data_IF_067858572502
#
_entry.id   IF_067858572502
#
_cell.length_a   1.000
_cell.length_b   1.000
_cell.length_c   1.000
_cell.angle_alpha   90.00
_cell.angle_beta   90.00
_cell.angle_gamma   90.00
#
_symmetry.space_group_name_H-M   'P 1'
#
loop_
_entity.id
_entity.type
_entity.pdbx_description
1 polymer ?
#
# COMPACT_ATOMS: atom_id res chain seq x y z
N UNK A 1 15.28 -18.00 36.36
CA UNK A 1 15.75 -16.67 35.80
C UNK A 1 15.98 -17.00 34.72
N UNK A 2 14.53 -16.89 33.54
CA UNK A 2 15.00 -17.40 32.23
C UNK A 2 16.15 -15.65 31.45
N UNK A 3 17.39 -16.09 31.46
CA UNK A 3 18.29 -15.02 30.89
C UNK A 3 17.51 -14.04 29.56
N UNK A 4 17.68 -12.84 29.81
CA UNK A 4 16.77 -11.91 28.65
C UNK A 4 17.71 -12.37 27.40
N UNK A 5 17.03 -12.74 26.49
CA UNK A 5 18.42 -13.02 25.14
C UNK A 5 18.37 -11.27 24.77
N UNK A 6 19.23 -11.03 25.01
CA UNK A 6 20.09 -9.75 24.81
C UNK A 6 20.72 -9.50 23.32
N UNK A 7 19.79 -10.81 22.43
CA UNK A 7 19.81 -10.54 20.57
C UNK A 7 19.12 -9.80 20.79
N UNK A 8 19.59 -9.10 19.48
CA UNK A 8 18.57 -7.92 18.23
C UNK A 8 17.35 -8.34 18.09
N UNK A 9 16.16 -7.91 17.84
CA UNK A 9 15.50 -8.77 17.21
C UNK A 9 15.59 -8.41 15.39
N UNK A 10 15.05 -9.50 14.59
CA UNK A 10 14.67 -9.04 13.32
C UNK A 10 13.76 -7.97 12.70
N UNK A 11 13.02 -7.47 13.92
CA UNK A 11 12.48 -6.07 13.27
C UNK A 11 13.56 -5.03 13.65
N UNK A 12 14.33 -4.83 14.53
CA UNK A 12 15.56 -3.73 14.57
C UNK A 12 16.72 -4.37 13.58
N UNK A 13 16.50 -5.08 13.16
CA UNK A 13 17.83 -5.75 12.23
C UNK A 13 17.34 -4.85 11.12
N UNK A 14 16.01 -5.28 10.18
CA UNK A 14 15.37 -4.47 9.01
C UNK A 14 15.15 -3.02 9.47
N UNK A 15 14.98 -2.46 10.76
CA UNK A 15 15.34 -0.85 11.22
C UNK A 15 16.67 -0.33 10.77
N UNK A 16 18.15 -1.16 11.41
CA UNK A 16 19.32 -1.15 10.65
C UNK A 16 19.55 -1.06 9.32
N UNK A 17 19.03 -1.99 8.52
CA UNK A 17 19.12 -1.71 6.94
C UNK A 17 18.66 -0.89 6.29
N UNK A 18 16.70 -0.58 7.20
CA UNK A 18 16.24 0.59 6.04
C UNK A 18 16.37 1.79 6.43
N UNK A 19 17.54 2.39 7.10
CA UNK A 19 18.10 3.21 7.62
C UNK A 19 19.63 3.19 6.85
N UNK A 20 20.51 2.37 6.57
CA UNK A 20 21.02 2.51 5.78
C UNK A 20 21.34 1.90 4.59
N UNK A 21 20.31 1.34 4.08
CA UNK A 21 20.07 1.22 2.87
C UNK A 21 21.08 1.54 1.57
N UNK A 22 21.57 2.83 1.32
CA UNK A 22 21.94 3.05 0.35
C UNK A 22 23.43 2.29 0.26
N UNK A 23 23.89 2.09 1.29
CA UNK A 23 25.25 1.21 1.88
C UNK A 23 25.47 0.26 1.60
N UNK A 24 24.33 -0.63 1.63
CA UNK A 24 24.01 -2.00 1.20
C UNK A 24 23.64 -2.67 -0.06
N UNK A 25 23.90 -3.76 -0.34
CA UNK A 25 23.26 -4.51 -1.88
C UNK A 25 23.43 -5.29 -1.31
N UNK A 26 21.95 -6.14 -2.02
CA UNK A 26 21.24 -7.83 -1.56
C UNK A 26 21.92 -8.60 -2.73
N UNK A 27 22.35 -9.89 -2.80
CA UNK A 27 22.20 -11.18 -3.20
C UNK A 27 21.01 -11.35 -3.85
N UNK A 28 20.36 -10.97 -5.15
CA UNK A 28 18.96 -11.03 -5.56
C UNK A 28 18.77 -12.61 -5.86
N UNK A 29 19.94 -13.55 -6.72
CA UNK A 29 19.88 -14.39 -6.86
C UNK A 29 19.78 -15.29 -5.27
N UNK A 30 20.46 -15.66 -4.57
CA UNK A 30 20.20 -16.01 -3.14
C UNK A 30 18.68 -15.73 -2.16
N UNK A 31 18.52 -14.87 -2.84
CA UNK A 31 17.17 -14.12 -1.62
C UNK A 31 15.94 -15.19 -2.66
N UNK A 32 16.25 -15.49 -4.59
CA UNK A 32 15.04 -15.71 -5.02
C UNK A 32 15.03 -17.30 -4.87
N UNK A 33 16.36 -18.25 -4.48
CA UNK A 33 16.56 -19.42 -4.26
C UNK A 33 15.84 -20.04 -2.74
N UNK A 34 16.14 -18.83 -2.26
CA UNK A 34 15.25 -19.05 -0.71
C UNK A 34 13.84 -18.68 -0.72
N UNK A 35 13.29 -17.89 -1.43
CA UNK A 35 12.18 -17.52 -1.36
C UNK A 35 10.66 -18.04 -2.07
N UNK A 36 10.07 -18.71 -1.27
CA UNK A 36 8.26 -19.08 -2.02
C UNK A 36 7.40 -18.29 -2.30
N UNK A 37 7.10 -18.16 -3.13
CA UNK A 37 5.76 -16.65 -3.92
C UNK A 37 4.64 -17.64 -2.53
N UNK A 38 3.93 -16.78 -2.19
CA UNK A 38 2.99 -16.69 -1.13
C UNK A 38 1.73 -16.13 -1.34
N UNK A 39 1.53 -15.84 -2.82
CA UNK A 39 0.24 -15.49 -3.58
C UNK A 39 -0.21 -16.49 -4.82
N UNK A 40 -1.56 -16.28 -5.43
CA UNK A 40 -1.80 -16.95 -6.51
C UNK A 40 -1.02 -16.16 -7.75
N UNK A 41 -0.02 -16.91 -8.27
CA UNK A 41 0.49 -16.80 -9.20
C UNK A 41 0.04 -15.84 -10.86
N UNK A 42 0.69 -14.94 -11.16
CA UNK A 42 -0.30 -13.70 -12.36
C UNK A 42 0.94 -14.45 -13.55
N UNK A 43 0.39 -14.64 -14.65
CA UNK A 43 1.36 -14.47 -15.92
C UNK A 43 0.94 -13.46 -16.30
N UNK A 44 1.49 -12.71 -17.35
CA UNK A 44 1.22 -11.13 -18.08
C UNK A 44 0.69 -11.69 -19.32
N UNK A 45 -0.40 -10.85 -19.59
CA UNK A 45 -0.99 -10.96 -20.96
C UNK A 45 -2.49 -10.66 -20.34
N UNK A 46 -3.56 -11.41 -20.92
CA UNK A 46 -4.99 -10.65 -20.86
C UNK A 46 -5.00 -12.80 -21.33
N UNK A 47 -6.45 -12.98 -21.03
CA UNK A 47 -7.25 -14.20 -21.96
C UNK A 47 -8.00 -13.79 -22.86
N UNK A 48 -8.10 -14.38 -23.88
CA UNK A 48 -9.15 -14.27 -24.99
C UNK A 48 -10.42 -15.37 -24.47
N UNK A 49 -11.00 -14.91 -25.38
CA UNK A 49 -12.68 -15.96 -24.88
C UNK A 49 -12.70 -17.15 -25.01
N UNK A 50 -11.63 -17.70 -25.97
CA UNK A 50 -10.94 -18.99 -25.78
C UNK A 50 -10.45 -19.51 -24.34
N UNK A 51 -9.93 -18.69 -23.69
CA UNK A 51 -9.44 -18.84 -22.73
C UNK A 51 -7.31 -19.30 -23.05
N UNK A 52 -7.12 -18.98 -24.29
CA UNK A 52 -5.76 -18.61 -24.71
C UNK A 52 -5.23 -17.25 -24.01
N UNK A 53 -3.84 -17.62 -23.41
CA UNK A 53 -3.40 -16.30 -23.07
C UNK A 53 -2.43 -15.38 -24.38
N UNK A 54 -2.60 -14.28 -24.36
CA UNK A 54 -2.53 -13.20 -25.07
C UNK A 54 -1.23 -12.34 -24.34
N UNK A 55 0.19 -12.56 -25.15
CA UNK A 55 0.90 -11.76 -24.51
C UNK A 55 1.01 -10.65 -24.87
N UNK A 56 1.32 -9.51 -23.73
CA UNK A 56 1.93 -8.00 -24.56
C UNK A 56 2.43 -8.09 -25.65
N UNK A 57 2.50 -6.90 -26.21
CA UNK A 57 3.60 -6.90 -27.54
C UNK A 57 4.92 -6.22 -27.19
N UNK A 58 5.74 -5.74 -25.85
CA UNK A 58 6.33 -4.90 -24.88
C UNK A 58 6.78 -6.02 -23.42
N UNK A 59 7.85 -6.39 -23.86
CA UNK A 59 9.10 -6.56 -22.63
C UNK A 59 9.96 -5.88 -22.48
N UNK A 60 9.96 -6.14 -20.71
CA UNK A 60 11.30 -5.46 -20.16
C UNK A 60 12.62 -6.62 -19.97
N UNK A 61 13.73 -6.07 -20.05
CA UNK A 61 15.13 -6.39 -20.36
C UNK A 61 15.90 -5.29 -18.89
N UNK A 62 16.77 -6.29 -18.23
CA UNK A 62 17.34 -6.21 -17.22
C UNK A 62 18.60 -4.69 -17.53
N UNK A 63 18.60 -3.40 -17.63
CA UNK A 63 19.49 -2.84 -18.12
C UNK A 63 21.40 -3.53 -17.33
N UNK A 64 21.10 -4.07 -15.68
CA UNK A 64 22.33 -4.25 -15.24
C UNK A 64 22.30 -5.67 -14.83
N UNK A 65 22.57 -6.79 -15.58
CA UNK A 65 22.34 -7.93 -15.47
C UNK A 65 23.15 -8.90 -14.77
N UNK A 66 23.63 -7.82 -13.37
CA UNK A 66 24.21 -8.44 -12.41
C UNK A 66 23.43 -9.37 -11.04
N UNK A 67 23.51 -9.84 -10.35
CA UNK A 67 22.91 -10.50 -9.25
C UNK A 67 23.04 -9.62 -7.70
N UNK A 68 23.51 -8.68 -7.60
CA UNK A 68 23.63 -7.74 -6.96
C UNK A 68 22.77 -6.48 -7.36
N UNK A 69 21.83 -5.96 -6.34
CA UNK A 69 21.06 -5.03 -5.98
C UNK A 69 20.84 -4.19 -5.21
N UNK A 70 20.88 -2.73 -5.12
CA UNK A 70 20.86 -2.04 -4.05
C UNK A 70 19.39 -2.86 -2.97
N UNK A 71 19.89 -2.90 -1.75
CA UNK A 71 18.85 -3.00 -0.56
C UNK A 71 17.80 -2.76 -1.20
N UNK A 72 16.29 -3.22 -0.53
CA UNK A 72 15.47 -3.02 -0.67
C UNK A 72 14.74 -2.32 0.10
N UNK A 73 12.95 -1.96 0.03
CA UNK A 73 12.90 -1.12 1.44
C UNK A 73 11.88 -1.75 1.53
N UNK A 74 11.85 -1.49 3.27
CA UNK A 74 11.30 -2.60 4.24
C UNK A 74 9.80 -1.99 4.22
N UNK A 75 8.58 -2.48 4.10
CA UNK A 75 7.20 -2.50 4.56
C UNK A 75 6.63 -3.40 5.82
N UNK A 76 6.41 -2.85 6.90
CA UNK A 76 5.86 -3.89 8.28
C UNK A 76 4.11 -3.43 7.27
N UNK A 77 3.46 -4.80 7.22
CA UNK A 77 1.97 -4.69 6.90
C UNK A 77 1.11 -3.77 8.14
N UNK A 78 -0.18 -2.94 7.41
CA UNK A 78 -0.88 -2.22 8.33
C UNK A 78 -2.08 -3.24 9.41
N UNK A 79 -2.53 -4.69 8.97
CA UNK A 79 -3.67 -5.68 9.98
C UNK A 79 -2.73 -6.88 9.80
N UNK A 80 -1.38 -7.41 9.48
CA UNK A 80 -0.94 -8.69 9.29
C UNK A 80 0.72 -8.55 9.54
N UNK A 81 1.01 -9.66 10.40
CA UNK A 81 2.67 -9.88 11.20
C UNK A 81 3.15 -10.23 10.07
N UNK A 82 3.63 -8.99 8.49
CA UNK A 82 3.53 -9.77 7.76
C UNK A 82 4.82 -7.96 7.29
N UNK A 83 6.37 -8.83 6.78
CA UNK A 83 7.28 -7.67 6.31
C UNK A 83 7.31 -8.05 4.94
N UNK A 84 7.34 -6.93 4.13
CA UNK A 84 8.02 -7.36 2.65
C UNK A 84 8.88 -6.13 2.49
N UNK A 85 9.59 -6.80 1.38
CA UNK A 85 11.13 -6.30 0.88
C UNK A 85 10.98 -5.80 -0.81
N UNK A 86 10.40 -4.43 -0.71
CA UNK A 86 10.16 -4.32 -2.05
C UNK A 86 11.60 -3.67 -2.63
N UNK A 87 12.25 -4.63 -3.87
CA UNK A 87 13.27 -4.67 -4.79
C UNK A 87 13.47 -3.65 -5.94
N UNK A 88 13.54 -2.91 -6.67
CA UNK A 88 13.56 -2.09 -7.85
C UNK A 88 14.68 -2.55 -8.44
N UNK A 89 14.44 -2.70 -9.91
CA UNK A 89 15.77 -2.83 -10.86
C UNK A 89 15.37 -1.64 -12.01
N UNK A 90 16.57 -1.58 -12.86
CA UNK A 90 16.56 -0.63 -13.88
C UNK A 90 16.17 -1.41 -14.81
N UNK A 91 15.19 -1.10 -15.64
CA UNK A 91 14.91 -1.72 -16.90
C UNK A 91 14.43 -1.20 -18.24
N UNK A 92 14.97 -1.70 -19.43
CA UNK A 92 14.02 -1.30 -20.42
C UNK A 92 13.50 -1.94 -21.38
N UNK A 93 12.36 -1.22 -22.37
CA UNK A 93 11.11 -1.70 -22.44
C UNK A 93 11.61 -2.14 -24.01
N UNK A 94 11.53 -3.50 -24.61
CA UNK A 94 11.66 -3.71 -25.52
C UNK A 94 10.48 -4.81 -26.45
N UNK A 95 10.90 -4.40 -27.50
CA UNK A 95 9.48 -4.93 -28.22
C UNK A 95 9.54 -6.76 -28.73
N UNK A 96 8.84 -7.33 -28.04
CA UNK A 96 8.48 -9.12 -28.40
C UNK A 96 8.62 -9.38 -30.25
N UNK A 97 8.52 -8.68 -31.10
CA UNK A 97 8.58 -8.70 -32.21
C UNK A 97 9.82 -8.97 -32.82
N UNK A 98 11.32 -8.48 -32.09
CA UNK A 98 12.31 -8.07 -33.00
C UNK A 98 13.07 -7.62 -31.92
N UNK A 99 13.11 -8.04 -30.72
CA UNK A 99 13.88 -7.37 -29.42
C UNK A 99 14.36 -5.41 -29.47
N UNK A 100 13.30 -4.59 -30.64
CA UNK A 100 14.13 -3.44 -30.70
C UNK A 100 13.86 -2.96 -29.09
N UNK A 101 14.87 -1.93 -28.61
CA UNK A 101 14.32 -1.18 -27.51
C UNK A 101 13.66 -0.08 -28.08
N UNK A 102 12.83 -0.14 -27.14
CA UNK A 102 11.76 1.31 -26.83
C UNK A 102 12.36 2.41 -26.82
N UNK A 103 13.53 3.64 -26.91
CA UNK A 103 13.74 5.00 -26.21
C UNK A 103 12.99 5.91 -25.42
N UNK A 104 12.07 6.52 -26.66
CA UNK A 104 10.87 7.61 -26.80
C UNK A 104 9.25 6.76 -26.57
N UNK A 105 8.78 7.84 -25.48
CA UNK A 105 7.72 7.33 -25.50
C UNK A 105 7.12 8.89 -25.53
N UNK A 106 6.17 9.22 -26.23
CA UNK A 106 5.24 10.77 -26.28
C UNK A 106 6.14 11.98 -25.93
N UNK A 107 7.27 11.61 -26.43
CA UNK A 107 8.74 12.79 -26.60
C UNK A 107 9.74 12.31 -24.83
N UNK A 108 9.06 11.36 -24.09
CA UNK A 108 10.00 11.07 -22.69
C UNK A 108 10.93 9.93 -23.26
N UNK A 109 12.04 10.92 -23.13
CA UNK A 109 13.21 8.98 -22.79
C UNK A 109 12.65 8.43 -21.66
N UNK A 110 12.50 6.83 -22.21
CA UNK A 110 12.42 5.94 -20.96
C UNK A 110 13.42 5.05 -20.52
N UNK A 111 14.65 5.77 -20.32
CA UNK A 111 16.12 4.63 -20.15
C UNK A 111 15.79 4.51 -18.53
N UNK A 112 14.92 4.90 -17.91
CA UNK A 112 15.19 5.16 -16.37
C UNK A 112 13.62 3.90 -16.03
N UNK A 113 13.25 3.39 -16.59
CA UNK A 113 11.75 2.60 -15.97
C UNK A 113 12.53 1.44 -15.00
N UNK A 114 12.05 1.36 -13.70
CA UNK A 114 11.69 1.01 -13.05
C UNK A 114 11.28 -0.61 -12.98
N UNK A 115 11.82 -1.77 -13.03
CA UNK A 115 10.75 -3.05 -12.80
C UNK A 115 11.19 -3.19 -10.85
N UNK A 116 9.95 -3.39 -9.87
CA UNK A 116 9.49 -3.88 -8.73
C UNK A 116 8.98 -5.14 -8.35
N UNK A 117 9.59 -5.85 -7.69
CA UNK A 117 9.71 -6.96 -7.07
C UNK A 117 9.38 -6.93 -5.66
N UNK A 118 8.31 -7.75 -5.06
CA UNK A 118 8.22 -7.68 -3.44
C UNK A 118 8.67 -8.98 -3.15
N UNK A 119 9.49 -9.36 -1.95
CA UNK A 119 9.88 -10.19 -1.63
C UNK A 119 9.06 -10.43 0.22
N UNK A 120 8.78 -11.43 0.79
CA UNK A 120 7.68 -10.99 2.05
C UNK A 120 8.77 -12.13 2.70
N UNK A 121 9.51 -11.26 3.80
CA UNK A 121 10.26 -11.54 4.77
C UNK A 121 10.15 -12.24 5.63
N UNK A 122 8.79 -11.90 6.59
CA UNK A 122 7.92 -12.31 7.62
C UNK A 122 6.50 -12.56 7.08
N UNK A 123 5.73 -13.75 7.19
CA UNK A 123 4.72 -13.82 6.44
C UNK A 123 3.74 -14.51 8.09
N UNK A 124 2.54 -13.53 8.54
CA UNK A 124 1.87 -14.28 9.52
C UNK A 124 2.91 -14.42 10.74
N UNK A 125 3.45 -14.01 11.09
CA UNK A 125 4.77 -13.35 12.29
C UNK A 125 5.69 -15.02 12.36
N UNK A 126 5.69 -15.26 11.36
CA UNK A 126 6.99 -15.97 11.28
C UNK A 126 7.71 -15.73 9.92
N UNK A 127 9.28 -16.45 10.26
CA UNK A 127 10.00 -15.94 8.95
C UNK A 127 9.93 -16.76 7.67
N UNK A 128 10.06 -16.09 6.75
CA UNK A 128 9.87 -16.57 5.29
C UNK A 128 10.99 -16.42 4.78
N UNK A 129 11.91 -15.96 4.46
CA UNK A 129 12.84 -15.74 3.93
C UNK A 129 13.99 -15.97 5.19
N UNK A 130 15.03 -17.16 5.13
CA UNK A 130 16.11 -17.27 6.44
C UNK A 130 17.11 -16.56 6.36
N UNK A 131 17.31 -16.13 5.08
CA UNK A 131 18.93 -15.16 4.83
C UNK A 131 18.93 -14.20 4.32
N UNK A 132 19.36 -13.23 4.58
CA UNK A 132 19.71 -12.28 3.59
C UNK A 132 21.28 -12.17 3.44
N UNK A 133 21.76 -12.37 2.26
CA UNK A 133 23.27 -12.27 1.87
C UNK A 133 23.27 -10.82 0.93
N UNK A 134 24.14 -10.20 1.95
CA UNK A 134 24.92 -8.55 1.29
C UNK A 134 26.06 -8.32 1.49
N UNK A 135 26.43 -7.22 0.38
CA UNK A 135 27.67 -6.66 0.59
C UNK A 135 27.73 -5.31 1.09
N UNK A 136 28.30 -4.85 1.98
CA UNK A 136 28.08 -3.21 2.25
C UNK A 136 29.49 -2.63 2.45
N UNK A 137 29.38 -1.26 1.49
CA UNK A 137 30.56 -0.58 1.55
C UNK A 137 30.95 0.59 2.84
N UNK A 138 30.20 0.01 3.71
CA UNK A 138 30.41 1.26 4.99
C UNK A 138 30.67 0.71 6.48
N UNK A 139 31.74 0.73 6.45
CA UNK A 139 32.47 0.22 7.83
C UNK A 139 31.58 0.57 9.39
N UNK A 140 31.10 1.52 9.40
CA UNK A 140 30.37 1.94 10.20
C UNK A 140 28.82 1.19 10.82
N UNK A 141 28.44 0.52 9.01
CA UNK A 141 27.19 0.08 9.38
C UNK A 141 27.55 -1.62 9.49
N UNK A 142 28.96 -2.45 8.84
CA UNK A 142 29.38 -3.47 9.37
C UNK A 142 29.67 -3.63 10.96
N UNK A 143 30.46 -2.82 11.59
CA UNK A 143 30.59 -2.43 13.02
C UNK A 143 29.31 -2.48 13.73
N UNK A 144 28.69 -1.87 13.24
CA UNK A 144 27.16 -2.02 13.84
C UNK A 144 26.68 -3.68 13.60
N UNK A 145 26.66 -3.85 13.14
CA UNK A 145 25.86 -5.20 12.64
C UNK A 145 26.68 -6.10 13.42
N UNK A 146 28.04 -6.18 13.41
CA UNK A 146 29.18 -7.06 13.99
C UNK A 146 28.50 -6.98 15.10
N UNK A 147 28.71 -5.79 15.92
CA UNK A 147 28.84 -5.39 17.74
C UNK A 147 27.01 -6.10 18.24
N UNK A 148 26.09 -6.00 17.40
CA UNK A 148 24.93 -6.64 17.20
C UNK A 148 24.44 -8.01 17.33
N UNK A 149 25.96 -8.67 16.96
CA UNK A 149 25.64 -10.32 16.24
C UNK A 149 24.94 -11.01 15.32
N UNK A 150 24.94 -9.54 14.16
CA UNK A 150 23.94 -9.79 13.11
C UNK A 150 24.86 -10.62 12.45
N UNK A 151 26.34 -9.81 12.17
CA UNK A 151 26.98 -10.65 11.13
C UNK A 151 28.57 -11.40 11.61
N UNK A 152 28.43 -12.03 11.79
CA UNK A 152 29.40 -12.94 11.87
C UNK A 152 31.13 -12.61 10.70
N UNK A 153 32.04 -11.85 11.41
CA UNK A 153 33.28 -11.50 10.58
C UNK A 153 34.25 -10.77 11.23
N UNK A 154 35.79 -11.34 11.33
CA UNK A 154 36.65 -10.59 12.12
C UNK A 154 36.88 -9.77 11.38
N UNK A 155 36.74 -8.81 10.16
CA UNK A 155 37.06 -7.90 9.70
C UNK A 155 36.06 -6.97 8.46
N UNK A 156 36.09 -6.13 8.47
CA UNK A 156 35.29 -5.00 7.35
C UNK A 156 36.23 -5.79 6.02
N UNK A 157 35.72 -5.60 4.83
CA UNK A 157 35.65 -5.94 3.91
C UNK A 157 34.54 -5.71 2.90
N UNK A 158 34.73 -4.63 1.81
CA UNK A 158 34.11 -4.45 0.71
C UNK A 158 33.46 -5.40 -0.59
N UNK A 159 34.73 -6.43 -0.37
CA UNK A 159 34.14 -7.23 -1.72
C UNK A 159 33.77 -8.41 -0.87
N UNK A 160 33.71 -8.78 0.11
CA UNK A 160 32.83 -9.47 0.83
C UNK A 160 31.68 -10.12 0.95
N UNK A 161 31.07 -10.78 1.05
CA UNK A 161 29.45 -10.96 1.30
C UNK A 161 29.61 -11.68 2.49
N UNK A 162 28.27 -11.11 3.36
CA UNK A 162 28.26 -11.27 4.60
C UNK A 162 26.94 -11.88 4.42
N UNK A 163 26.19 -13.12 5.55
CA UNK A 163 24.92 -13.60 5.31
C UNK A 163 24.67 -12.96 6.45
N UNK A 164 23.12 -12.79 6.99
CA UNK A 164 22.58 -11.99 7.66
C UNK A 164 21.16 -13.30 8.15
N UNK A 165 21.71 -14.24 9.16
CA UNK A 165 20.41 -15.21 9.69
C UNK A 165 19.32 -14.70 10.03
N UNK A 166 18.00 -14.75 9.90
CA UNK A 166 17.00 -14.24 9.89
C UNK A 166 16.00 -15.13 10.81
N UNK A 167 16.31 -16.71 10.28
CA UNK A 167 15.56 -17.60 11.19
C UNK A 167 15.55 -17.84 12.90
N UNK A 168 17.15 -17.65 12.69
CA UNK A 168 17.80 -17.18 14.20
C UNK A 168 17.41 -16.26 14.88
N UNK A 169 16.34 -14.99 15.02
CA UNK A 169 16.34 -13.63 15.22
C UNK A 169 15.38 -14.18 16.13
N UNK A 170 14.91 -13.09 17.32
CA UNK A 170 13.36 -13.27 17.94
C UNK A 170 12.97 -12.39 16.89
N UNK A 171 11.93 -12.52 16.70
CA UNK A 171 10.74 -11.20 15.69
C UNK A 171 10.69 -10.05 16.12
N UNK A 172 10.53 -9.75 17.53
CA UNK A 172 9.98 -8.48 18.38
C UNK A 172 11.01 -8.33 19.42
N UNK A 173 11.40 -7.23 19.79
CA UNK A 173 11.82 -6.89 20.56
C UNK A 173 10.63 -7.23 21.98
N UNK A 174 11.70 -7.59 23.18
CA UNK A 174 10.71 -7.99 24.29
C UNK A 174 9.73 -6.61 24.52
N UNK A 175 10.36 -5.48 24.69
CA UNK A 175 9.32 -4.73 25.21
C UNK A 175 9.53 -3.49 23.88
N UNK A 176 8.37 -3.62 22.80
CA UNK A 176 8.30 -2.66 21.94
C UNK A 176 7.27 -1.43 22.05
N UNK A 177 8.64 -0.53 21.55
CA UNK A 177 8.15 0.75 21.17
C UNK A 177 7.14 1.11 19.85
N UNK A 178 6.08 2.02 20.36
CA UNK A 178 5.21 2.34 19.06
C UNK A 178 4.95 3.95 19.84
N UNK A 179 4.31 4.69 18.99
CA UNK A 179 3.67 5.93 19.43
C UNK A 179 2.12 5.53 20.63
N UNK A 180 1.76 6.69 20.61
CA UNK A 180 0.58 6.99 20.92
C UNK A 180 -0.68 7.02 19.71
N UNK A 181 -1.59 6.51 20.06
CA UNK A 181 -2.61 5.59 19.72
C UNK A 181 -4.19 6.37 19.43
N UNK A 182 -3.96 7.06 20.53
CA UNK A 182 -5.37 7.71 20.80
C UNK A 182 -5.86 8.93 20.51
N UNK A 183 -7.31 8.96 19.68
CA UNK A 183 -7.65 9.59 18.37
C UNK A 183 -7.42 9.33 17.24
N UNK A 184 -6.33 8.89 16.95
CA UNK A 184 -5.17 8.50 15.81
C UNK A 184 -6.45 7.94 14.81
N UNK A 185 -6.99 6.85 14.93
CA UNK A 185 -8.10 6.39 13.90
C UNK A 185 -9.08 7.44 13.44
N UNK A 186 -9.84 8.08 14.35
CA UNK A 186 -10.57 9.43 13.60
C UNK A 186 -10.04 9.98 12.61
N UNK A 187 -8.54 10.46 13.09
CA UNK A 187 -7.78 11.31 12.02
C UNK A 187 -7.59 10.80 10.73
N UNK A 188 -7.00 9.56 10.89
CA UNK A 188 -6.69 8.58 9.94
C UNK A 188 -7.68 8.28 8.94
N UNK A 189 -9.23 8.08 9.17
CA UNK A 189 -10.18 8.45 9.02
C UNK A 189 -10.24 9.73 8.22
N UNK A 190 -10.98 10.49 8.80
CA UNK A 190 -10.81 12.02 8.26
C UNK A 190 -10.03 12.00 7.04
N UNK A 191 -8.50 11.85 7.15
CA UNK A 191 -7.73 11.70 6.12
C UNK A 191 -8.11 11.01 4.96
N UNK A 192 -8.21 9.51 5.14
CA UNK A 192 -8.43 8.70 4.35
C UNK A 192 -9.63 9.12 2.90
N UNK A 193 -10.59 9.59 3.89
CA UNK A 193 -12.07 10.52 3.40
C UNK A 193 -11.15 11.38 2.16
N UNK A 194 -10.61 12.61 2.72
CA UNK A 194 -10.10 13.63 1.76
C UNK A 194 -9.31 12.58 0.70
N UNK A 195 -8.14 12.05 0.96
CA UNK A 195 -7.64 11.42 -0.30
C UNK A 195 -8.07 10.24 -0.63
N UNK A 196 -9.76 9.84 -0.51
CA UNK A 196 -10.28 8.98 -1.47
C UNK A 196 -10.90 9.80 -2.43
N UNK A 197 -11.58 11.25 -2.16
CA UNK A 197 -11.94 11.99 -2.74
C UNK A 197 -11.16 12.71 -4.02
N UNK A 198 -9.40 13.40 -3.58
CA UNK A 198 -8.78 13.76 -4.54
C UNK A 198 -8.05 12.65 -5.61
N UNK A 199 -7.67 11.40 -4.74
CA UNK A 199 -8.13 10.37 -5.89
C UNK A 199 -8.56 10.35 -7.06
N UNK A 200 -10.18 10.02 -6.58
CA UNK A 200 -11.31 10.21 -7.91
C UNK A 200 -11.15 11.41 -8.95
N UNK A 201 -10.87 12.76 -8.21
CA UNK A 201 -10.92 13.29 -9.28
C UNK A 201 -9.70 13.23 -10.10
N UNK A 202 -8.48 12.97 -9.34
CA UNK A 202 -6.84 13.17 -10.29
C UNK A 202 -6.92 11.26 -10.77
N UNK A 203 -8.01 10.75 -10.67
CA UNK A 203 -7.90 9.18 -11.79
C UNK A 203 -7.56 9.23 -13.17
N UNK A 204 -7.67 10.35 -13.84
CA UNK A 204 -7.11 10.05 -15.43
C UNK A 204 -6.90 11.93 -15.91
N UNK A 205 -6.59 12.71 -14.75
CA UNK A 205 -6.04 13.92 -14.48
C UNK A 205 -4.25 13.32 -14.46
N UNK A 206 -3.55 14.53 -14.77
CA UNK A 206 -2.07 14.66 -14.81
C UNK A 206 -1.85 16.05 -14.31
N UNK A 207 -0.39 16.55 -13.54
CA UNK A 207 -0.35 17.83 -13.52
C UNK A 207 0.92 18.35 -14.05
N UNK A 208 1.35 17.05 -14.81
CA UNK A 208 2.86 17.31 -15.83
C UNK A 208 2.50 16.13 -17.35
N UNK A 209 1.27 15.34 -17.58
CA UNK A 209 1.19 15.13 -18.89
C UNK A 209 -0.11 15.50 -19.10
N UNK A 210 0.09 15.96 -20.83
CA UNK A 210 -1.34 16.42 -21.05
C UNK A 210 -2.37 14.83 -21.85
N UNK A 211 -3.36 14.80 -22.01
CA UNK A 211 -4.52 14.04 -22.37
C UNK A 211 -4.13 12.90 -23.31
N UNK A 212 -3.16 12.84 -24.80
CA UNK A 212 -2.97 12.42 -25.45
C UNK A 212 -1.35 11.88 -25.08
N UNK A 213 -0.66 12.52 -24.33
CA UNK A 213 0.12 11.63 -23.57
C UNK A 213 0.57 10.77 -22.87
N UNK A 214 -1.28 10.77 -21.90
CA UNK A 214 -1.29 9.75 -20.89
C UNK A 214 -1.66 8.57 -21.84
N UNK A 215 -2.67 9.16 -22.70
CA UNK A 215 -3.01 7.97 -23.82
C UNK A 215 -1.77 6.82 -24.63
N UNK A 216 -0.71 7.66 -25.36
CA UNK A 216 -0.07 7.21 -25.57
C UNK A 216 0.91 6.15 -24.39
N UNK A 217 1.17 7.03 -23.49
CA UNK A 217 2.02 6.19 -21.90
C UNK A 217 0.98 5.01 -22.01
N UNK A 218 0.04 4.59 -22.04
CA UNK A 218 -0.92 3.69 -21.55
C UNK A 218 -0.72 2.79 -22.81
N UNK A 219 -0.73 2.92 -24.40
CA UNK A 219 -0.64 2.07 -25.33
C UNK A 219 1.07 1.60 -25.08
N UNK A 220 1.51 1.94 -24.11
CA UNK A 220 3.34 1.57 -23.73
C UNK A 220 3.52 0.84 -22.45
N UNK A 221 2.53 0.52 -21.70
CA UNK A 221 1.98 0.04 -20.96
C UNK A 221 2.44 0.66 -19.45
N UNK A 222 2.52 1.91 -20.12
CA UNK A 222 2.85 3.12 -18.93
C UNK A 222 2.07 3.61 -18.01
N UNK A 223 1.66 4.13 -17.06
CA UNK A 223 1.30 5.02 -16.21
C UNK A 223 1.17 6.32 -15.92
N UNK A 224 0.37 7.64 -15.82
CA UNK A 224 0.76 8.55 -15.81
C UNK A 224 2.05 9.04 -14.97
N UNK A 225 2.21 7.77 -13.93
CA UNK A 225 3.30 8.20 -13.23
C UNK A 225 4.33 7.60 -13.59
N UNK A 226 4.97 6.71 -15.22
CA UNK A 226 6.05 5.81 -15.60
C UNK A 226 5.92 4.87 -14.81
N UNK A 227 5.33 3.90 -14.14
CA UNK A 227 5.39 2.85 -13.77
C UNK A 227 4.85 1.50 -15.02
N UNK A 228 5.64 1.06 -14.93
CA UNK A 228 5.38 -0.46 -16.13
C UNK A 228 4.05 -0.97 -15.33
N UNK A 229 3.11 -1.21 -15.96
CA UNK A 229 1.79 -1.73 -16.05
C UNK A 229 1.08 -2.67 -16.53
N UNK A 230 1.89 -3.52 -17.10
CA UNK A 230 1.82 -4.85 -18.17
C UNK A 230 0.40 -5.60 -17.51
N UNK A 231 -0.82 -5.64 -18.17
CA UNK A 231 -1.93 -6.45 -18.23
C UNK A 231 -1.13 -7.87 -17.36
N UNK A 232 -2.02 -8.51 -16.40
CA UNK A 232 -1.73 -10.34 -16.18
C UNK A 232 -3.26 -10.36 -15.48
N UNK A 233 -2.68 -12.27 -15.96
CA UNK A 233 -4.20 -12.65 -15.43
C UNK A 233 -3.52 -14.42 -14.49
N UNK A 234 -4.47 -14.51 -13.76
CA UNK A 234 -4.00 -15.38 -13.07
C UNK A 234 -3.56 -16.44 -13.69
N UNK A 235 -2.39 -17.44 -13.60
CA UNK A 235 -2.09 -18.81 -14.40
C UNK A 235 -3.14 -20.30 -13.55
N UNK A 236 -3.12 -20.44 -14.66
CA UNK A 236 -3.87 -21.91 -14.48
C UNK A 236 -3.07 -22.79 -14.04
N UNK A 237 -2.73 -22.78 -12.37
CA UNK A 237 -2.13 -23.54 -11.52
C UNK A 237 -3.03 -24.73 -11.13
N UNK A 238 -2.78 -26.47 -11.29
CA UNK A 238 -3.60 -27.11 -10.65
C UNK A 238 -3.52 -27.44 -9.54
N UNK A 239 -2.50 -26.65 -8.66
CA UNK A 239 -2.37 -26.68 -6.95
C UNK A 239 -2.57 -25.50 -6.61
N UNK A 240 -3.59 -25.00 -5.93
CA UNK A 240 -3.57 -23.84 -4.77
C UNK A 240 -3.55 -24.29 -3.40
N UNK A 241 -2.95 -24.24 -3.13
CA UNK A 241 -3.14 -24.38 -1.18
C UNK A 241 -3.82 -22.77 -0.54
N UNK A 242 -4.14 -23.57 0.33
CA UNK A 242 -4.83 -22.12 1.70
C UNK A 242 -4.02 -22.37 2.97
N UNK A 243 -4.09 -20.86 3.88
CA UNK A 243 -3.79 -21.05 4.83
C UNK A 243 -4.59 -19.76 5.60
N UNK A 244 -4.44 -20.22 7.00
CA UNK A 244 -5.34 -19.17 8.06
C UNK A 244 -3.90 -17.82 8.37
N UNK A 245 -4.38 -16.60 7.52
CA UNK A 245 -4.23 -15.13 7.92
C UNK A 245 -5.14 -14.71 9.01
N UNK A 246 -4.09 -14.33 10.43
CA UNK A 246 -5.08 -13.54 11.35
C UNK A 246 -5.17 -11.82 10.80
N UNK A 247 -6.08 -11.31 10.59
CA UNK A 247 -6.40 -10.13 10.15
C UNK A 247 -6.06 -9.43 12.00
N UNK A 248 -5.56 -8.05 11.55
CA UNK A 248 -5.67 -7.77 13.10
C UNK A 248 -6.16 -5.73 12.65
N UNK A 249 -7.18 -5.72 13.18
CA UNK A 249 -7.92 -4.30 12.20
C UNK A 249 -7.33 -3.21 13.64
N UNK A 250 -7.21 -1.90 12.95
CA UNK A 250 -7.26 -0.64 14.63
C UNK A 250 -8.70 -0.37 14.01
N UNK A 251 -9.71 0.21 15.20
CA UNK A 251 -10.71 1.17 15.00
C UNK A 251 -11.17 1.35 15.95
N UNK A 252 -12.26 1.94 16.27
CA UNK A 252 -13.07 2.52 17.23
C UNK A 252 -14.29 2.23 17.74
N UNK A 253 -15.48 2.65 19.03
CA UNK A 253 -16.37 2.28 18.77
C UNK A 253 -17.13 2.76 17.92
N UNK A 254 -17.39 3.57 16.72
CA UNK A 254 -18.04 3.80 15.52
C UNK A 254 -17.52 3.51 14.41
N UNK A 255 -16.76 2.87 14.31
CA UNK A 255 -16.07 2.32 13.00
C UNK A 255 -15.14 1.33 13.13
N UNK A 256 -15.00 -0.24 12.97
CA UNK A 256 -14.25 -1.45 13.41
C UNK A 256 -13.17 -1.16 12.68
N UNK A 257 -12.88 -0.64 11.10
CA UNK A 257 -11.26 -0.25 10.50
C UNK A 257 -12.05 0.51 9.32
N UNK A 258 -10.61 1.24 8.88
CA UNK A 258 -10.94 2.47 7.38
C UNK A 258 -11.25 1.25 6.23
N UNK A 259 -11.33 -0.13 6.33
CA UNK A 259 -12.02 -0.24 5.20
C UNK A 259 -13.86 -0.39 5.42
N UNK A 260 -14.50 0.15 6.19
CA UNK A 260 -15.76 0.56 6.44
C UNK A 260 -15.72 1.80 5.66
N UNK A 261 -15.23 2.37 5.28
CA UNK A 261 -15.41 3.21 4.81
C UNK A 261 -15.81 3.28 2.91
N UNK A 262 -16.85 3.97 2.50
CA UNK A 262 -17.43 3.93 1.57
C UNK A 262 -15.82 4.44 0.39
N UNK A 263 -15.71 4.20 -0.63
CA UNK A 263 -15.33 4.78 -2.24
C UNK A 263 -15.75 6.02 -2.08
N UNK A 264 -15.10 7.38 -2.83
CA UNK A 264 -15.49 8.42 -2.81
C UNK A 264 -16.59 8.31 -3.96
N UNK A 265 -17.00 7.67 -4.76
CA UNK A 265 -17.59 7.36 -5.81
C UNK A 265 -18.67 6.80 -5.68
N UNK A 266 -18.70 5.42 -4.72
CA UNK A 266 -19.95 5.18 -3.63
C UNK A 266 -20.70 6.10 -3.28
N UNK A 267 -19.99 7.02 -1.87
CA UNK A 267 -20.30 7.98 -1.15
C UNK A 267 -21.49 9.24 -1.99
N UNK A 268 -20.50 9.08 -3.21
CA UNK A 268 -21.10 10.43 -4.10
C UNK A 268 -22.42 9.91 -4.92
N UNK A 269 -22.40 8.58 -5.00
CA UNK A 269 -24.22 8.52 -5.57
C UNK A 269 -24.67 8.08 -4.37
N UNK A 270 -24.67 7.67 -3.37
CA UNK A 270 -24.96 7.50 -2.44
C UNK A 270 -25.81 8.70 -1.83
N UNK A 271 -25.09 9.50 -1.71
CA UNK A 271 -25.33 11.00 -0.67
C UNK A 271 -25.86 12.24 -1.67
N UNK A 272 -25.78 12.19 -2.99
CA UNK A 272 -25.06 13.61 -3.59
C UNK A 272 -25.71 12.79 -5.45
N UNK A 273 -26.60 14.39 -5.64
CA UNK A 273 -26.84 13.75 -7.18
C UNK A 273 -26.02 15.06 -7.86
N UNK A 274 -25.60 14.47 -8.75
CA UNK A 274 -24.45 15.37 -10.02
C UNK A 274 -25.39 15.80 -11.29
N UNK A 275 -25.47 17.02 -11.60
CA UNK A 275 -26.16 17.66 -12.54
C UNK A 275 -25.30 18.28 -13.68
N UNK A 276 -25.88 18.93 -14.97
CA UNK A 276 -25.39 19.70 -16.04
C UNK A 276 -26.24 21.12 -15.08
N UNK A 277 -25.41 22.19 -14.80
CA UNK A 277 -26.28 23.57 -14.63
C UNK A 277 -26.69 24.29 -15.91
N UNK A 278 -26.75 24.18 -16.64
CA UNK A 278 -27.04 24.70 -18.09
C UNK A 278 -28.54 23.63 -18.32
N UNK A 279 -28.02 22.39 -18.73
CA UNK A 279 -29.73 21.57 -18.94
C UNK A 279 -30.23 20.89 -17.91
N UNK A 280 -29.84 21.24 -16.48
CA UNK A 280 -29.93 20.46 -15.46
C UNK A 280 -30.51 18.70 -15.08
N UNK A 281 -29.77 18.33 -16.72
CA UNK A 281 -29.87 16.66 -16.47
C UNK A 281 -28.90 16.46 -15.64
N UNK A 282 -29.64 14.98 -15.18
CA UNK A 282 -28.69 14.26 -13.61
C UNK A 282 -28.18 13.15 -14.41
N UNK A 283 -26.82 13.03 -13.88
CA UNK A 283 -26.37 12.02 -13.75
C UNK A 283 -26.35 10.86 -13.47
N UNK A 284 -26.82 9.63 -14.20
CA UNK A 284 -26.93 8.39 -13.77
C UNK A 284 -25.98 7.75 -12.74
N UNK A 285 -24.83 7.70 -13.06
CA UNK A 285 -23.40 7.13 -12.66
C UNK A 285 -22.84 8.43 -12.31
N UNK A 286 -22.46 8.73 -11.69
CA UNK A 286 -21.73 10.70 -11.55
C UNK A 286 -20.54 10.03 -10.97
N UNK A 287 -19.41 10.44 -11.13
CA UNK A 287 -18.01 10.53 -10.96
C UNK A 287 -17.51 11.85 -10.53
N UNK A 288 -16.80 11.92 -9.34
CA UNK A 288 -16.15 13.32 -8.84
C UNK A 288 -15.20 13.60 -9.71
N UNK A 289 -14.24 12.85 -11.04
CA UNK A 289 -13.98 13.88 -11.63
C UNK A 289 -14.51 14.48 -12.87
N UNK A 290 -15.50 14.01 -13.03
CA UNK A 290 -17.03 15.20 -13.30
C UNK A 290 -17.04 17.02 -12.74
N UNK A 291 -16.77 16.68 -11.48
CA UNK A 291 -16.70 18.20 -10.94
C UNK A 291 -15.83 19.06 -11.38
N UNK A 292 -14.58 18.65 -12.36
CA UNK A 292 -13.73 19.32 -13.14
C UNK A 292 -14.51 20.57 -14.12
N UNK A 293 -15.46 19.93 -14.35
CA UNK A 293 -15.96 20.89 -15.82
C UNK A 293 -16.85 21.96 -14.91
N UNK A 294 -16.74 23.13 -15.41
CA UNK A 294 -17.39 24.23 -15.47
C UNK A 294 -19.10 24.43 -15.21
N UNK A 295 -19.41 23.63 -16.34
CA UNK A 295 -21.32 22.98 -16.32
C UNK A 295 -21.70 22.22 -15.20
N UNK A 296 -20.82 21.57 -14.51
CA UNK A 296 -21.18 20.19 -13.33
C UNK A 296 -21.21 21.01 -11.96
N UNK A 297 -22.67 20.34 -11.55
CA UNK A 297 -23.20 20.91 -9.97
C UNK A 297 -22.96 19.81 -9.48
N UNK A 298 -22.99 19.72 -7.92
CA UNK A 298 -23.22 18.51 -7.08
C UNK A 298 -24.40 19.64 -6.06
N UNK A 299 -25.49 18.43 -5.84
CA UNK A 299 -26.00 18.52 -4.49
C UNK A 299 -26.44 17.73 -3.88
N UNK A 300 -26.82 17.93 -2.01
CA UNK A 300 -27.48 16.47 -1.41
C UNK A 300 -28.61 16.03 -2.27
N UNK A 301 -28.58 14.58 -2.01
CA UNK A 301 -29.70 13.57 -2.38
C UNK A 301 -30.85 13.45 -1.14
N UNK A 302 -32.47 13.68 -1.16
CA UNK A 302 -32.72 14.38 -0.36
C UNK A 302 -32.60 12.58 0.40
N UNK A 303 -32.62 12.38 1.62
CA UNK A 303 -33.22 11.09 2.05
C UNK A 303 -34.57 10.45 1.88
N UNK A 304 -34.19 9.67 2.09
CA UNK A 304 -35.64 8.60 1.56
C UNK A 304 -35.45 7.37 3.31
N UNK A 305 -37.10 7.17 3.37
CA UNK A 305 -36.77 6.27 4.47
C UNK A 305 -36.78 4.58 4.31
N UNK A 306 -35.71 4.37 2.62
CA UNK A 306 -35.35 2.91 3.26
C UNK A 306 -33.35 3.38 3.22
N UNK A 307 -32.63 4.70 3.30
CA UNK A 307 -31.58 4.85 3.60
C UNK A 307 -31.25 4.59 5.05
N UNK A 308 -30.69 3.92 5.26
CA UNK A 308 -30.12 3.66 6.74
C UNK A 308 -28.75 4.13 6.98
N UNK A 309 -28.60 5.84 7.52
CA UNK A 309 -27.62 6.31 7.71
C UNK A 309 -26.95 5.73 8.86
N UNK A 310 -25.37 5.35 8.94
CA UNK A 310 -24.76 4.75 9.65
C UNK A 310 -23.57 6.02 10.51
N UNK A 311 -22.92 5.93 11.22
CA UNK A 311 -21.27 6.52 11.72
C UNK A 311 -20.39 6.73 10.66
N UNK A 312 -20.31 5.71 9.77
CA UNK A 312 -19.29 6.09 8.44
C UNK A 312 -20.37 7.49 7.55
N UNK A 313 -21.49 7.23 7.77
CA UNK A 313 -21.95 8.37 6.88
C UNK A 313 -21.89 9.76 7.49
N UNK A 314 -22.08 9.52 9.03
CA UNK A 314 -22.02 10.79 9.97
C UNK A 314 -20.40 11.29 10.00
N UNK A 315 -19.06 10.40 9.69
CA UNK A 315 -18.00 10.88 9.28
C UNK A 315 -17.50 11.42 8.08
N UNK A 316 -18.20 10.60 7.08
CA UNK A 316 -18.15 11.04 5.67
C UNK A 316 -18.52 12.55 4.69
N UNK A 317 -19.67 12.80 5.47
CA UNK A 317 -20.75 14.14 4.84
C UNK A 317 -20.09 15.23 5.15
N UNK A 318 -19.87 15.38 6.53
CA UNK A 318 -19.17 16.68 6.72
C UNK A 318 -18.36 17.21 5.65
N UNK A 319 -17.46 16.11 5.69
CA UNK A 319 -15.47 16.28 5.02
C UNK A 319 -16.68 16.39 3.49
N UNK A 320 -17.30 15.54 2.30
CA UNK A 320 -18.03 16.05 1.75
C UNK A 320 -18.13 17.02 0.93
N UNK A 321 -19.03 17.29 1.89
CA UNK A 321 -20.09 18.82 2.01
C UNK A 321 -19.46 20.14 1.65
N UNK A 322 -18.17 20.01 2.76
CA UNK A 322 -16.96 21.21 2.25
C UNK A 322 -16.36 21.28 1.54
N UNK A 323 -15.76 19.76 0.95
CA UNK A 323 -14.89 19.88 -0.16
C UNK A 323 -16.04 19.96 -1.71
N UNK A 324 -17.07 19.80 -1.76
CA UNK A 324 -18.44 19.93 -2.57
C UNK A 324 -18.66 21.59 -2.73
N UNK A 325 -18.33 22.28 -1.61
CA UNK A 325 -18.80 23.76 -1.30
C UNK A 325 -20.25 23.94 -1.19
N UNK A 326 -21.34 22.72 -0.52
CA UNK A 326 -22.51 22.69 -0.23
C UNK A 326 -22.37 22.92 1.08
N UNK A 327 -21.86 22.72 1.66
CA UNK A 327 -21.55 23.24 3.39
C UNK A 327 -20.18 23.29 3.97
N UNK A 328 -19.96 24.53 3.58
CA UNK A 328 -18.80 24.94 4.11
C UNK A 328 -18.34 24.96 5.47
N UNK A 329 -18.06 24.17 6.02
CA UNK A 329 -17.74 24.32 7.64
C UNK A 329 -15.96 23.77 8.05
N UNK A 330 -14.95 23.84 7.58
CA UNK A 330 -13.63 24.15 7.56
C UNK A 330 -12.73 23.12 7.32
N UNK A 331 -13.86 21.62 7.86
CA UNK A 331 -13.25 20.18 7.54
C UNK A 331 -12.08 20.10 6.92
N UNK A 332 -12.19 20.31 5.83
CA UNK A 332 -11.19 20.02 4.47
C UNK A 332 -9.84 21.04 4.93
N UNK A 333 -9.83 22.36 5.50
CA UNK A 333 -8.67 23.23 5.28
C UNK A 333 -8.01 22.92 6.94
N UNK A 334 -9.14 21.97 7.84
CA UNK A 334 -8.30 21.72 8.94
C UNK A 334 -7.06 20.25 8.49
N UNK A 335 -8.17 19.44 7.96
CA UNK A 335 -7.35 18.18 7.30
C UNK A 335 -6.18 18.54 6.63
N UNK A 336 -5.99 19.71 5.68
CA UNK A 336 -5.24 19.74 4.38
C UNK A 336 -4.11 20.63 5.48
N UNK A 337 -4.14 21.15 6.29
CA UNK A 337 -3.06 22.21 7.33
C UNK A 337 -2.42 20.83 8.08
N UNK A 338 -2.80 19.46 8.52
CA UNK A 338 -2.07 18.66 9.33
C UNK A 338 -0.93 18.42 8.82
N UNK A 339 -0.91 18.63 7.31
CA UNK A 339 0.07 18.53 6.15
C UNK A 339 1.12 19.37 5.34
N UNK A 340 0.60 20.98 6.64
CA UNK A 340 0.98 22.11 5.95
C UNK A 340 0.97 22.46 4.32
N UNK A 341 -0.35 22.18 3.99
CA UNK A 341 -1.07 22.46 2.75
C UNK A 341 -2.55 23.37 2.70
N UNK A 342 -2.18 24.52 2.90
CA UNK A 342 -3.26 25.24 2.51
C UNK A 342 -3.70 25.87 1.69
N UNK A 343 -2.54 25.58 0.16
CA UNK A 343 -2.73 25.53 -1.28
C UNK A 343 -4.28 25.42 -1.92
N UNK A 344 -4.48 24.37 -1.40
CA UNK A 344 -5.88 23.47 -2.01
C UNK A 344 -7.08 23.94 -1.39
N UNK A 345 -7.10 24.32 -0.21
CA UNK A 345 -8.12 25.06 0.46
C UNK A 345 -8.36 25.79 -0.07
N UNK A 346 -7.86 27.12 0.01
CA UNK A 346 -7.70 28.34 -0.61
C UNK A 346 -8.27 28.13 -2.23
N UNK A 347 -7.89 27.18 -2.89
CA UNK A 347 -8.33 27.37 -4.38
C UNK A 347 -9.87 27.15 -4.92
N UNK A 348 -10.36 25.61 -3.40
CA UNK A 348 -11.63 25.43 -3.49
C UNK A 348 -13.18 26.44 -3.14
N UNK A 349 -12.31 27.15 -1.53
CA UNK A 349 -12.93 28.44 -1.40
C UNK A 349 -13.24 29.46 -2.40
N UNK A 350 -12.18 29.70 -3.20
CA UNK A 350 -12.53 30.89 -4.08
C UNK A 350 -13.21 30.42 -5.37
N UNK A 351 -13.13 28.88 -6.03
CA UNK A 351 -14.03 28.27 -6.13
C UNK A 351 -15.67 28.35 -5.90
N UNK A 352 -16.10 28.59 -4.85
CA UNK A 352 -17.46 28.42 -4.04
C UNK A 352 -18.02 29.43 -3.98
N UNK A 353 -16.70 30.71 -4.00
CA UNK A 353 -16.76 32.18 -4.13
C UNK A 353 -16.88 32.75 -5.74
N UNK A 354 -17.70 31.76 -6.46
CA UNK A 354 -17.13 31.99 -7.96
C UNK A 354 -16.13 33.18 -8.34
N UNK A 355 -15.54 32.38 -7.88
CA UNK A 355 -14.22 33.59 -8.61
C UNK A 355 -13.51 31.79 -9.61
N UNK A 356 -13.15 32.58 -10.26
CA UNK A 356 -12.29 31.48 -11.62
C UNK A 356 -11.24 31.05 -10.83
N UNK A 357 -10.90 30.00 -11.25
CA UNK A 357 -10.16 28.93 -10.87
C UNK A 357 -9.49 27.63 -11.98
N UNK A 358 -7.94 28.38 -12.05
CA UNK A 358 -7.22 27.68 -13.49
C UNK A 358 -8.05 25.44 -13.09
N UNK A 359 -7.95 25.41 -13.84
CA UNK A 359 -8.39 23.43 -13.80
C UNK A 359 -6.83 23.03 -13.70
N UNK A 360 -5.81 23.73 -14.44
CA UNK A 360 -4.09 23.42 -13.99
C UNK A 360 -3.42 23.56 -13.00
N UNK A 361 -4.00 24.48 -11.83
CA UNK A 361 -3.64 24.86 -10.97
C UNK A 361 -4.45 23.99 -9.77
N UNK A 362 -5.79 23.73 -9.87
CA UNK A 362 -6.72 22.86 -9.20
C UNK A 362 -6.08 21.45 -9.06
N UNK A 363 -5.68 21.36 -9.98
CA UNK A 363 -5.52 19.57 -10.31
C UNK A 363 -3.61 19.48 -9.71
N UNK A 364 -2.50 20.59 -9.86
CA UNK A 364 -1.58 20.39 -9.26
C UNK A 364 -1.85 20.46 -8.05
N UNK A 365 -2.59 21.94 -7.26
CA UNK A 365 -3.06 21.55 -5.89
C UNK A 365 -3.30 19.86 -5.11
N UNK A 366 -4.46 19.79 -6.16
CA UNK A 366 -5.21 18.38 -5.62
C UNK A 366 -3.82 17.22 -5.59
N UNK A 367 -3.09 16.99 -6.43
CA UNK A 367 -1.94 16.01 -6.53
C UNK A 367 -1.29 16.73 -5.44
N UNK A 368 -0.35 17.65 -4.97
CA UNK A 368 0.50 18.18 -4.29
C UNK A 368 0.06 17.60 -2.52
N UNK A 369 -1.64 18.12 -2.18
CA UNK A 369 -2.38 17.59 -1.08
C UNK A 369 -2.58 16.23 -1.07
N UNK A 370 -2.80 15.42 -2.24
CA UNK A 370 -2.47 14.10 -1.89
C UNK A 370 -1.31 13.49 -1.76
N UNK A 371 -0.20 13.32 -2.17
CA UNK A 371 1.01 13.20 -2.16
C UNK A 371 1.66 13.53 -0.59
N UNK A 372 1.36 14.41 0.12
CA UNK A 372 1.38 14.42 1.41
C UNK A 372 0.99 14.17 2.27
N UNK A 373 -0.92 14.02 2.02
CA UNK A 373 -2.02 13.14 2.74
C UNK A 373 -1.42 11.62 3.13
N UNK A 374 -0.93 11.04 2.14
CA UNK A 374 -0.69 9.88 1.78
C UNK A 374 0.95 9.60 2.62
N UNK A 375 1.89 10.49 2.27
CA UNK A 375 3.19 10.23 2.96
C UNK A 375 2.67 10.41 4.77
N UNK A 376 1.87 11.70 5.11
CA UNK A 376 1.62 11.23 6.81
C UNK A 376 0.56 10.12 6.99
N UNK A 377 -0.26 9.55 6.39
CA UNK A 377 -0.52 8.23 6.48
C UNK A 377 0.50 7.40 6.92
N UNK A 378 1.24 6.89 5.59
CA UNK A 378 2.25 5.85 5.24
C UNK A 378 3.16 6.17 6.94
N UNK A 379 4.10 7.30 7.88
CA UNK A 379 4.75 7.54 8.41
C UNK A 379 3.87 7.21 9.66
N UNK A 380 2.27 7.75 9.89
CA UNK A 380 1.83 7.50 11.11
C UNK A 380 1.57 6.00 11.35
N UNK A 381 1.36 5.03 10.29
CA UNK A 381 1.18 3.98 10.66
C UNK A 381 2.46 2.99 10.67
N UNK A 382 3.59 3.29 10.24
CA UNK A 382 4.74 3.14 10.51
C UNK A 382 5.25 3.08 11.76
N UNK A 383 4.98 4.34 12.42
CA UNK A 383 5.64 4.89 13.86
C UNK A 383 4.67 4.18 15.02
N UNK A 384 3.58 4.30 14.72
CA UNK A 384 2.05 4.14 15.50
C UNK A 384 1.64 2.86 15.44
N UNK A 385 0.95 2.28 14.45
CA UNK A 385 0.07 1.02 14.38
C UNK A 385 0.73 -0.05 13.98
N UNK A 386 1.80 -0.09 12.77
CA UNK A 386 2.27 -1.17 12.40
C UNK A 386 2.61 -1.84 13.19
N UNK A 387 4.23 -1.65 13.80
CA UNK A 387 4.99 -1.86 15.38
C UNK A 387 3.69 -2.54 15.84
N UNK A 388 2.64 -2.01 16.28
CA UNK A 388 1.52 -3.09 17.25
C UNK A 388 1.43 -4.21 17.06
N UNK A 389 0.68 -3.70 15.47
CA UNK A 389 0.07 -4.69 14.72
C UNK A 389 0.93 -6.16 14.68
N UNK A 390 2.02 -5.51 14.22
CA UNK A 390 3.16 -6.88 13.88
C UNK A 390 3.38 -7.67 15.13
N UNK A 391 3.56 -7.07 16.51
CA UNK A 391 3.72 -7.49 17.79
C UNK A 391 2.85 -8.69 18.29
N UNK A 392 1.43 -8.17 18.07
CA UNK A 392 0.14 -8.93 18.09
C UNK A 392 0.08 -9.95 17.28
N UNK A 393 0.92 -10.17 16.36
CA UNK A 393 0.49 -10.96 15.31
C UNK A 393 1.73 -12.13 15.38
N UNK A 394 2.62 -11.81 16.17
CA UNK A 394 4.10 -12.66 16.44
C UNK A 394 3.36 -13.29 17.65
N UNK A 395 3.10 -12.51 18.72
CA UNK A 395 3.21 -12.66 20.22
C UNK A 395 1.64 -13.51 20.29
N UNK A 396 0.66 -13.08 20.05
CA UNK A 396 -0.84 -14.18 20.16
C UNK A 396 -1.25 -12.90 21.10
N UNK A 397 -0.32 -11.60 21.63
CA UNK A 397 -1.15 -11.33 22.86
C UNK A 397 -0.93 -9.32 22.76
N UNK A 398 -1.27 -8.30 23.34
CA UNK A 398 -1.18 -7.30 23.27
C UNK A 398 -0.33 -6.68 24.23
N UNK A 399 1.04 -6.18 23.96
CA UNK A 399 2.17 -5.81 24.93
C UNK A 399 1.54 -5.02 25.70
N UNK A 400 2.01 -5.51 27.14
CA UNK A 400 1.65 -5.54 28.15
C UNK A 400 1.11 -3.96 28.99
N UNK A 401 1.68 -3.14 28.26
CA UNK A 401 1.35 -2.05 29.00
C UNK A 401 -0.46 -1.22 28.07
N UNK A 402 -0.82 -2.19 27.23
CA UNK A 402 -1.96 -2.13 26.92
C UNK A 402 -2.82 -3.07 27.93
N UNK A 403 -3.46 -2.33 28.98
CA UNK A 403 -4.83 -3.29 29.31
C UNK A 403 -6.14 -2.51 28.60
N UNK A 404 -7.01 -3.63 28.24
CA UNK A 404 -7.73 -3.80 27.58
C UNK A 404 -9.12 -4.72 27.82
N UNK A 405 -10.12 -3.97 27.74
CA UNK A 405 -11.43 -5.39 27.85
C UNK A 405 -11.77 -6.12 26.88
N UNK A 406 -11.31 -7.11 26.71
CA UNK A 406 -11.80 -8.19 25.43
C UNK A 406 -13.31 -9.13 25.36
N UNK A 407 -13.72 -8.69 24.57
CA UNK A 407 -15.00 -9.09 24.18
C UNK A 407 -15.17 -9.89 22.62
N UNK A 408 -16.12 -10.91 22.79
CA UNK A 408 -16.51 -11.19 21.22
C UNK A 408 -17.25 -10.60 20.37
N UNK A 409 -17.67 -11.04 18.91
CA UNK A 409 -18.52 -9.97 18.76
C UNK A 409 -20.02 -9.64 18.64
N UNK A 410 -20.45 -10.36 19.54
CA UNK A 410 -21.60 -10.54 20.01
C UNK A 410 -21.62 -9.41 21.25
N UNK A 411 -20.85 -9.61 22.28
CA UNK A 411 -20.69 -8.36 23.38
C UNK A 411 -20.07 -7.30 23.11
N UNK A 412 -19.76 -7.10 21.95
CA UNK A 412 -19.64 -5.99 21.38
C UNK A 412 -20.30 -5.07 20.59
N UNK A 413 -21.33 -5.55 19.82
CA UNK A 413 -22.54 -5.33 19.22
C UNK A 413 -23.55 -4.79 19.84
N UNK A 414 -23.36 -5.68 21.58
CA UNK A 414 -24.56 -5.62 22.22
C UNK A 414 -24.06 -4.36 23.16
N UNK A 415 -22.74 -3.87 22.83
CA UNK A 415 -22.33 -2.65 23.53
C UNK A 415 -22.15 -1.84 22.61
N UNK A 416 -22.42 -1.51 21.12
CA UNK A 416 -21.85 -1.01 20.39
C UNK A 416 -23.24 -1.49 19.26
N UNK A 417 -24.19 -1.00 19.06
CA UNK A 417 -25.24 -1.54 18.15
C UNK A 417 -25.04 -1.54 16.39
N UNK A 418 -24.65 -0.27 16.19
CA UNK A 418 -24.26 0.34 15.17
C UNK A 418 -23.14 -0.42 14.12
N UNK A 419 -22.13 -0.84 15.48
CA UNK A 419 -20.97 -1.31 14.83
C UNK A 419 -21.21 -2.32 13.38
N UNK A 420 -20.62 -2.32 12.42
CA UNK A 420 -20.97 -3.25 11.46
C UNK A 420 -20.26 -4.47 11.57
N UNK A 421 -19.94 -5.58 11.39
CA UNK A 421 -19.23 -6.24 11.35
C UNK A 421 -19.01 -7.27 9.87
N UNK A 422 -18.00 -7.74 9.54
CA UNK A 422 -18.05 -8.37 8.22
C UNK A 422 -18.16 -10.12 8.54
N UNK A 423 -18.55 -11.14 7.74
CA UNK A 423 -18.20 -12.54 7.97
C UNK A 423 -17.34 -12.84 8.92
N UNK A 424 -16.02 -12.42 8.43
CA UNK A 424 -14.59 -12.74 9.50
C UNK A 424 -14.90 -12.27 10.90
N UNK A 425 -15.19 -11.04 11.16
CA UNK A 425 -15.35 -10.48 12.17
C UNK A 425 -16.30 -11.02 13.08
N UNK A 426 -17.35 -11.43 12.62
CA UNK A 426 -18.37 -12.28 14.03
C UNK A 426 -17.94 -13.25 14.64
N UNK A 427 -16.31 -13.62 13.85
CA UNK A 427 -16.04 -14.68 14.54
C UNK A 427 -14.65 -14.47 15.48
N UNK A 428 -14.29 -12.78 15.18
CA UNK A 428 -13.01 -12.59 15.89
C UNK A 428 -12.94 -11.70 17.26
N UNK A 429 -12.29 -12.11 17.89
CA UNK A 429 -11.67 -11.07 19.49
C UNK A 429 -11.28 -9.66 19.32
N UNK A 430 -12.40 -9.03 20.20
CA UNK A 430 -11.91 -7.62 20.25
C UNK A 430 -11.60 -7.28 21.39
N UNK A 431 -10.16 -5.72 21.33
CA UNK A 431 -9.89 -5.51 22.36
C UNK A 431 -10.03 -4.44 22.58
N UNK A 432 -10.73 -3.41 23.35
CA UNK A 432 -11.40 -2.60 23.64
C UNK A 432 -10.77 -1.57 24.81
N UNK A 433 -9.70 -0.47 24.54
CA UNK A 433 -8.98 -0.04 25.58
C UNK A 433 -9.14 1.51 25.16
N UNK A 434 -9.58 2.64 26.30
CA UNK A 434 -10.11 4.26 25.88
C UNK A 434 -11.11 4.05 24.68
N UNK A 435 -11.25 4.45 23.79
CA UNK A 435 -11.65 4.72 22.45
C UNK A 435 -11.36 4.03 21.33
N UNK A 436 -10.43 3.43 22.00
CA UNK A 436 -9.99 2.34 20.66
C UNK A 436 -10.14 0.60 20.45
N UNK A 437 -10.20 0.15 19.32
CA UNK A 437 -10.96 -1.48 19.61
C UNK A 437 -9.47 -1.95 18.66
N UNK A 438 -8.98 -2.71 19.44
CA UNK A 438 -8.27 -3.90 18.17
C UNK A 438 -9.06 -5.01 17.91
N UNK A 439 -9.06 -4.78 16.53
CA UNK A 439 -10.09 -6.46 16.28
C UNK A 439 -9.41 -7.39 15.99
N UNK A 440 -9.23 -8.95 15.94
CA UNK A 440 -8.87 -10.67 15.40
C UNK A 440 -9.18 -10.88 14.85
N UNK A 441 -8.95 -11.42 13.55
CA UNK A 441 -10.25 -12.17 12.99
C UNK A 441 -9.31 -13.18 12.40
N UNK A 442 -10.09 -14.70 12.11
CA UNK A 442 -9.09 -15.26 10.72
C UNK A 442 -9.62 -14.98 9.06
N UNK A 443 -8.58 -15.26 8.60
CA UNK A 443 -9.52 -15.44 7.13
C UNK A 443 -8.28 -16.27 6.32
N UNK A 444 -9.22 -17.06 5.20
CA UNK A 444 -8.35 -18.07 4.55
C UNK A 444 -7.60 -17.21 3.44
N UNK A 445 -6.52 -17.27 3.44
CA UNK A 445 -5.74 -16.88 2.27
C UNK A 445 -5.23 -17.92 0.98
N UNK A 446 -4.83 -17.97 -0.14
CA UNK A 446 -4.89 -18.75 -1.11
C UNK A 446 -3.54 -18.23 -1.41
N UNK A 447 -2.63 -19.48 -2.16
CA UNK A 447 -1.13 -19.00 -2.93
C UNK A 447 -1.25 -20.66 -3.81
N UNK A 448 -0.44 -19.87 -4.55
CA UNK A 448 0.30 -21.30 -5.68
C UNK A 448 1.54 -21.75 -5.27
N UNK A 449 1.36 -23.30 -5.17
CA UNK A 449 2.62 -24.16 -5.07
C UNK A 449 3.61 -24.01 -5.60
N UNK A 450 4.62 -24.13 -5.48
CA UNK A 450 6.09 -24.03 -6.65
C UNK A 450 5.58 -26.00 -6.78
N UNK A 451 5.58 -26.13 -8.28
CA UNK A 451 5.75 -27.24 -8.89
C UNK A 451 7.33 -27.60 -8.97
N UNK A 452 7.34 -29.21 -8.25
CA UNK A 452 9.02 -29.46 -7.83
C UNK A 452 8.91 -29.49 -9.37
N UNK A 453 8.78 -29.43 -10.69
CA UNK A 453 9.34 -29.58 -12.05
C UNK A 453 9.90 -28.42 -12.57
N UNK A 454 9.89 -27.56 -11.81
CA UNK A 454 10.81 -26.31 -12.57
C UNK A 454 12.28 -26.20 -12.34
N UNK A 455 12.74 -27.22 -12.32
CA UNK A 455 14.37 -27.42 -12.43
C UNK A 455 14.45 -27.94 -13.85
N UNK A 456 14.35 -26.90 -14.88
CA UNK A 456 14.77 -26.85 -16.64
C UNK A 456 13.76 -25.64 -17.28
N UNK A 457 14.23 -24.63 -17.75
CA UNK A 457 15.21 -24.12 -18.08
C UNK A 457 15.52 -22.40 -18.18
N UNK A 458 16.90 -22.68 -17.90
CA UNK A 458 17.94 -21.12 -18.11
C UNK A 458 18.12 -21.61 -19.74
N UNK A 459 17.25 -20.92 -20.34
CA UNK A 459 17.86 -20.51 -21.94
C UNK A 459 19.18 -20.16 -22.43
N UNK A 460 20.36 -21.33 -21.60
CA UNK A 460 21.89 -20.85 -21.98
C UNK A 460 20.97 -21.32 -23.91
N UNK A 461 20.90 -20.59 -24.55
CA UNK A 461 21.14 -21.07 -26.20
C UNK A 461 22.45 -20.52 -26.83
N UNK A 462 23.26 -21.55 -26.24
CA UNK A 462 25.09 -21.32 -26.37
C UNK A 462 24.90 -20.95 -28.38
N UNK A 463 25.54 -19.97 -28.56
CA UNK A 463 26.02 -20.32 -30.29
C UNK A 463 27.45 -20.47 -30.47
N UNK A 464 27.02 -21.99 -31.07
CA UNK A 464 27.58 -22.90 -31.96
C UNK A 464 28.25 -21.67 -32.84
N UNK A 465 29.29 -21.36 -32.97
CA UNK A 465 30.29 -21.26 -33.86
C UNK A 465 31.41 -21.39 -33.47
#
# INVERSE_FOLDING_TARGET
MLKLNDKISLLEVIQVLSVYRQNIILNLHDLKEDYQRIGIERVRGVRDINGDLITPCLETEDIYGGDFVQMGVFSINRNTATINMLVKRKVKLVKVEDNTDIIEVSGLLINDLYNFNNYTIVKDGKVHVSALNIKISNKKVFDLLQAKGVIVAGKFDFNCEYTIQLDNLPLVPVDINFGNIDGLFNQLAEIKVVTSILFAYLRHQSDVFVSNQIEELKQHYLSKNLYLNFPTTQEYTNTIETHISYKIDFGNEDILNLSKLYSANQFLGRRYEVYDQETGEIFSKPTLEMGLNQNIAFRQKAITGRMKLTKVDDLMKPIFDDFLGININGKVGEILNQVGDDSLAFLLYAKYDGKFVNKEDLIAAMTTAYKKLVAFVEQTYQQNISPLIFYIGVTGHLPKKITAKVMNAEELAAKYPHLQFSKHEQTGTFFEFGNNIISVYPQTEYYSKKSLASYSTSRYDGVHI
#
